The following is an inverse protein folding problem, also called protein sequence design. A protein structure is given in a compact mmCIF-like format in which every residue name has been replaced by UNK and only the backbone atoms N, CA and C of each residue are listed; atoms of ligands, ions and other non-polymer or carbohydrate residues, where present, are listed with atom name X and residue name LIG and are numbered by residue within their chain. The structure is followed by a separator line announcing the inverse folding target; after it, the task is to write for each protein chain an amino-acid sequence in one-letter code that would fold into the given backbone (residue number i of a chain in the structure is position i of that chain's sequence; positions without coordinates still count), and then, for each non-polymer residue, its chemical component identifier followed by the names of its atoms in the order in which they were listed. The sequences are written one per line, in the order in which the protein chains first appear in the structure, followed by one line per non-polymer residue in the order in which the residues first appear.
data_IF_366956769433
#
_entry.id   IF_366956769433
#
_cell.length_a   1.000
_cell.length_b   1.000
_cell.length_c   1.000
_cell.angle_alpha   90.00
_cell.angle_beta   90.00
_cell.angle_gamma   90.00
#
_symmetry.space_group_name_H-M   'P 1'
#
loop_
_entity.id
_entity.type
_entity.pdbx_description
1 polymer ?
#
# COMPACT_ATOMS: atom_id res chain seq x y z
N UNK A 1 -8.58 31.25 -23.62
CA UNK A 1 -7.94 30.25 -24.39
C UNK A 1 -7.84 28.96 -24.08
N UNK A 2 -9.08 27.95 -24.85
CA UNK A 2 -9.07 26.56 -24.88
C UNK A 2 -7.49 25.63 -25.40
N UNK A 3 -6.88 25.46 -24.71
CA UNK A 3 -5.77 24.65 -25.75
C UNK A 3 -6.48 23.35 -26.77
N UNK A 4 -6.38 23.73 -27.56
CA UNK A 4 -6.36 22.13 -28.03
C UNK A 4 -5.57 21.09 -28.03
N UNK A 5 -6.16 20.11 -27.39
CA UNK A 5 -5.10 18.97 -26.93
C UNK A 5 -4.98 18.44 -28.43
N UNK A 6 -4.31 18.52 -28.98
CA UNK A 6 -3.88 17.43 -30.48
C UNK A 6 -3.86 16.02 -29.94
N UNK A 7 -4.58 15.38 -30.71
CA UNK A 7 -5.32 13.91 -30.50
C UNK A 7 -4.41 13.49 -31.03
N UNK A 8 -2.96 13.23 -31.64
CA UNK A 8 -2.12 12.87 -31.93
C UNK A 8 -1.45 11.18 -30.67
N UNK A 9 -1.83 10.81 -30.31
CA UNK A 9 -2.13 9.63 -29.62
C UNK A 9 -1.97 8.12 -30.48
N UNK A 10 -0.96 7.92 -31.33
CA UNK A 10 -0.62 6.78 -32.08
C UNK A 10 -0.56 5.82 -31.53
N UNK A 11 -2.51 5.16 -31.84
CA UNK A 11 -2.48 3.55 -31.17
C UNK A 11 -1.11 2.32 -31.45
N UNK A 12 -0.34 2.24 -31.21
CA UNK A 12 0.49 1.20 -31.63
C UNK A 12 0.20 0.05 -30.61
N UNK A 13 -1.00 -1.02 -31.69
CA UNK A 13 -1.21 -2.29 -31.11
C UNK A 13 0.21 -2.59 -30.01
N UNK A 14 -0.54 -3.02 -28.62
CA UNK A 14 0.68 -3.99 -27.47
C UNK A 14 0.87 -5.19 -28.14
N UNK A 15 1.78 -5.26 -28.73
CA UNK A 15 2.75 -6.39 -29.21
C UNK A 15 3.06 -6.95 -27.97
N UNK A 16 3.11 -8.46 -27.76
CA UNK A 16 3.06 -9.02 -26.11
C UNK A 16 4.46 -8.70 -26.24
N UNK A 17 5.09 -7.74 -25.47
CA UNK A 17 6.66 -7.79 -25.04
C UNK A 17 7.10 -8.66 -24.32
N UNK A 18 7.78 -9.30 -24.93
CA UNK A 18 8.47 -10.51 -23.89
C UNK A 18 9.06 -10.13 -22.78
N UNK A 19 9.44 -10.67 -21.54
CA UNK A 19 9.98 -9.96 -20.24
C UNK A 19 11.05 -9.87 -20.36
N UNK A 20 11.52 -10.94 -20.91
CA UNK A 20 13.47 -10.72 -21.16
C UNK A 20 14.10 -10.22 -22.02
N UNK A 21 13.10 -9.31 -22.34
CA UNK A 21 13.49 -8.19 -23.35
C UNK A 21 13.55 -6.72 -22.91
N UNK A 22 13.27 -6.79 -21.44
CA UNK A 22 12.69 -5.49 -21.19
C UNK A 22 14.18 -5.41 -20.63
N UNK A 23 14.82 -4.02 -20.06
CA UNK A 23 15.90 -3.55 -19.62
C UNK A 23 15.95 -3.73 -17.86
N UNK A 24 16.69 -4.28 -17.31
CA UNK A 24 16.47 -4.66 -15.71
C UNK A 24 16.68 -3.45 -15.16
N UNK A 25 15.37 -3.71 -14.01
CA UNK A 25 15.11 -2.46 -13.68
C UNK A 25 16.01 -1.92 -12.85
N UNK A 26 16.28 -0.44 -12.65
CA UNK A 26 16.80 0.61 -12.37
C UNK A 26 17.35 0.27 -10.64
N UNK A 27 18.43 0.12 -10.37
CA UNK A 27 18.86 0.14 -8.92
C UNK A 27 17.76 0.66 -8.12
N UNK A 28 17.13 2.00 -8.10
CA UNK A 28 16.79 2.73 -7.35
C UNK A 28 14.62 2.13 -7.43
N UNK A 29 14.70 1.64 -8.50
CA UNK A 29 13.07 1.49 -8.57
C UNK A 29 13.05 -0.16 -7.91
N UNK A 30 13.81 -1.18 -7.98
CA UNK A 30 14.50 -2.31 -7.83
C UNK A 30 14.06 -1.98 -6.02
N UNK A 31 14.60 -1.56 -5.74
CA UNK A 31 14.76 -1.26 -4.36
C UNK A 31 13.77 -0.79 -3.64
N UNK A 32 13.33 0.41 -4.02
CA UNK A 32 11.71 0.53 -3.94
C UNK A 32 10.40 -0.33 -4.08
N UNK A 33 10.72 -1.11 -5.36
CA UNK A 33 9.66 -1.86 -5.10
C UNK A 33 9.76 -3.61 -4.15
N UNK A 34 11.12 -3.78 -4.08
CA UNK A 34 11.39 -4.58 -2.65
C UNK A 34 10.41 -4.38 -1.50
N UNK A 35 10.88 -2.98 -1.41
CA UNK A 35 10.44 -2.78 0.16
C UNK A 35 8.79 -2.52 -0.02
N UNK A 36 8.28 -2.15 -1.31
CA UNK A 36 6.98 -1.90 -1.45
C UNK A 36 6.24 -3.23 -0.72
N UNK A 37 6.88 -4.68 -1.65
CA UNK A 37 6.59 -5.89 -1.86
C UNK A 37 6.29 -6.16 -0.16
N UNK A 38 7.63 -6.06 0.27
CA UNK A 38 8.29 -6.54 1.07
C UNK A 38 6.68 -6.00 2.76
N UNK A 39 6.09 -4.58 2.30
CA UNK A 39 5.16 -4.35 3.21
C UNK A 39 3.88 -4.65 2.71
N UNK A 40 3.85 -4.84 1.96
CA UNK A 40 2.47 -5.60 1.44
C UNK A 40 2.09 -6.70 1.35
N UNK A 41 3.26 -7.57 1.84
CA UNK A 41 2.87 -8.69 1.99
C UNK A 41 2.91 -9.34 3.37
N UNK A 42 3.40 -8.25 4.66
CA UNK A 42 3.27 -8.40 5.96
C UNK A 42 1.81 -7.80 5.85
N UNK A 43 1.42 -6.58 5.07
CA UNK A 43 -0.27 -6.48 5.20
C UNK A 43 -1.02 -7.63 4.77
N UNK A 44 -0.84 -8.28 3.81
CA UNK A 44 -1.56 -9.60 3.61
C UNK A 44 -1.97 -10.50 4.72
N UNK A 45 -0.64 -10.88 5.08
CA UNK A 45 -0.34 -11.57 6.05
C UNK A 45 -1.31 -10.94 7.70
N UNK A 46 -1.23 -10.06 8.08
CA UNK A 46 -2.06 -9.67 8.68
C UNK A 46 -3.74 -9.59 8.58
N UNK A 47 -3.81 -9.13 7.37
CA UNK A 47 -5.39 -9.18 6.80
C UNK A 47 -5.81 -11.11 6.70
N UNK A 48 -4.97 -11.85 6.33
CA UNK A 48 -5.52 -13.09 6.65
C UNK A 48 -5.57 -13.35 7.98
N UNK A 49 -4.69 -13.24 8.87
CA UNK A 49 -4.89 -13.39 10.26
C UNK A 49 -6.34 -12.86 10.74
N UNK A 50 -6.71 -11.40 10.60
CA UNK A 50 -7.35 -10.86 10.89
C UNK A 50 -9.35 -11.38 9.95
N UNK A 51 -8.87 -12.08 8.76
CA UNK A 51 -9.98 -12.89 8.36
C UNK A 51 -10.61 -13.96 9.37
N UNK A 52 -9.25 -15.23 9.04
CA UNK A 52 -9.35 -16.12 10.14
C UNK A 52 -9.83 -16.22 11.00
N UNK A 53 -9.69 -15.33 11.95
CA UNK A 53 -9.85 -14.74 13.53
C UNK A 53 -11.19 -15.05 13.83
N UNK A 54 -11.78 -14.27 11.96
CA UNK A 54 -13.25 -14.34 12.70
C UNK A 54 -14.27 -15.98 13.17
N UNK A 55 -13.72 -16.48 12.49
CA UNK A 55 -14.55 -17.59 12.06
C UNK A 55 -13.90 -18.52 13.38
N UNK A 56 -12.82 -18.44 13.77
CA UNK A 56 -12.15 -18.95 14.80
C UNK A 56 -12.96 -18.80 15.83
N UNK A 57 -12.50 -17.63 16.45
CA UNK A 57 -13.75 -16.55 17.12
C UNK A 57 -15.23 -17.14 17.70
N UNK A 58 -15.66 -17.55 15.96
CA UNK A 58 -17.06 -17.45 16.12
C UNK A 58 -17.86 -19.22 16.14
N UNK A 59 -15.96 -20.01 16.32
CA UNK A 59 -16.55 -21.38 16.84
C UNK A 59 -16.15 -21.59 18.01
N UNK A 60 -15.22 -20.75 18.86
CA UNK A 60 -14.36 -20.86 20.05
C UNK A 60 -15.64 -20.40 20.96
N UNK A 61 -16.24 -19.27 20.70
CA UNK A 61 -17.33 -18.66 21.31
C UNK A 61 -18.53 -18.01 20.81
N UNK A 62 -19.25 -18.97 20.24
CA UNK A 62 -20.59 -18.88 19.41
C UNK A 62 -21.36 -18.09 19.90
N UNK A 63 -22.22 -18.66 21.78
CA UNK A 63 -23.19 -17.85 22.00
C UNK A 63 -22.76 -16.40 22.24
N UNK A 64 -21.35 -16.31 22.39
CA UNK A 64 -21.19 -14.68 22.68
C UNK A 64 -20.94 -13.64 21.45
N UNK A 65 -20.18 -14.74 20.51
CA UNK A 65 -20.09 -14.05 19.21
C UNK A 65 -21.56 -13.26 18.35
N UNK A 66 -22.35 -14.52 18.71
CA UNK A 66 -23.95 -14.24 18.16
C UNK A 66 -25.29 -13.75 18.39
N UNK A 67 -24.51 -13.07 20.06
CA UNK A 67 -25.01 -12.42 21.15
C UNK A 67 -25.41 -11.34 20.40
N UNK A 68 -26.34 -10.51 20.03
CA UNK A 68 -26.81 -9.51 20.00
C UNK A 68 -26.62 -7.93 20.60
N UNK A 69 -25.79 -7.42 20.45
CA UNK A 69 -25.60 -6.13 20.72
C UNK A 69 -26.58 -5.27 20.85
N UNK A 70 -26.81 -3.73 21.26
CA UNK A 70 -27.31 -2.66 20.91
C UNK A 70 -27.90 -2.03 19.73
N UNK A 71 -29.12 -2.09 19.31
CA UNK A 71 -28.97 -1.91 17.38
C UNK A 71 -29.26 -3.05 16.61
N UNK A 72 -29.11 -4.57 17.04
CA UNK A 72 -29.20 -5.78 16.12
C UNK A 72 -27.79 -5.82 15.56
N UNK A 73 -26.88 -5.17 16.29
CA UNK A 73 -25.07 -5.80 15.17
C UNK A 73 -25.05 -6.68 16.34
N UNK A 74 -24.51 -7.83 15.96
CA UNK A 74 -23.51 -8.58 16.99
C UNK A 74 -22.35 -7.74 17.65
N UNK A 75 -21.96 -9.04 18.66
CA UNK A 75 -20.24 -8.64 18.64
C UNK A 75 -19.15 -8.85 17.57
N UNK A 76 -19.49 -9.98 17.01
CA UNK A 76 -18.89 -10.45 15.54
C UNK A 76 -18.36 -8.80 15.51
N UNK A 77 -19.73 -8.46 14.91
CA UNK A 77 -19.59 -7.13 14.09
C UNK A 77 -18.77 -5.83 14.33
N UNK A 78 -19.41 -5.70 15.57
CA UNK A 78 -18.46 -4.74 16.61
C UNK A 78 -17.10 -5.44 16.61
N UNK A 79 -16.78 -6.18 16.86
CA UNK A 79 -15.29 -6.38 17.06
C UNK A 79 -14.01 -6.22 15.61
N UNK A 80 -14.65 -6.64 14.40
CA UNK A 80 -14.39 -6.60 13.09
C UNK A 80 -14.31 -5.57 12.77
N UNK A 81 -15.54 -4.31 13.52
CA UNK A 81 -15.36 -2.79 12.58
C UNK A 81 -14.38 -2.09 13.57
N UNK A 82 -14.10 -2.83 14.89
CA UNK A 82 -13.01 -1.88 15.60
C UNK A 82 -11.24 -2.43 15.15
N UNK A 83 -11.72 -3.34 15.13
CA UNK A 83 -10.36 -3.88 14.38
C UNK A 83 -10.01 -3.64 12.67
N UNK A 84 -11.03 -3.51 12.05
CA UNK A 84 -10.78 -2.90 10.72
C UNK A 84 -10.55 -1.24 10.92
N UNK A 85 -11.00 -0.22 11.78
CA UNK A 85 -10.62 0.61 12.06
C UNK A 85 -9.06 1.15 12.26
N UNK A 86 -8.69 -0.55 13.52
CA UNK A 86 -7.28 -0.41 14.06
C UNK A 86 -6.07 -0.57 12.88
N UNK A 87 -6.78 -1.35 11.33
CA UNK A 87 -5.76 -1.60 9.95
C UNK A 87 -5.87 -0.20 9.39
N UNK A 88 -6.94 0.29 9.43
CA UNK A 88 -6.96 1.79 8.43
C UNK A 88 -5.73 2.58 9.71
N UNK A 89 -5.85 2.62 10.19
CA UNK A 89 -5.08 3.52 11.28
C UNK A 89 -3.49 3.15 10.73
N UNK A 90 -3.17 2.04 11.15
CA UNK A 90 -1.69 1.32 10.88
C UNK A 90 -1.56 1.59 8.83
N UNK A 91 -2.61 1.41 8.19
CA UNK A 91 -1.71 1.63 6.77
C UNK A 91 -1.63 2.90 6.80
N UNK A 92 -2.26 3.59 7.26
CA UNK A 92 -2.42 5.22 6.98
C UNK A 92 -1.37 5.99 8.16
N UNK A 93 -0.56 5.20 8.77
CA UNK A 93 0.58 5.36 9.74
C UNK A 93 1.75 5.07 8.87
N UNK A 94 1.75 3.85 8.41
CA UNK A 94 3.01 3.37 7.36
C UNK A 94 2.74 3.79 5.88
N UNK A 95 1.65 4.79 5.54
CA UNK A 95 1.81 5.29 4.71
C UNK A 95 2.22 6.49 4.38
N UNK A 96 2.31 7.68 5.64
CA UNK A 96 2.56 8.71 6.08
C UNK A 96 3.86 8.31 6.36
N UNK A 97 4.05 7.35 7.69
CA UNK A 97 5.96 7.47 7.87
C UNK A 97 6.97 7.16 6.62
N UNK A 98 6.12 5.77 5.07
CA UNK A 98 6.97 6.66 4.32
C UNK A 98 6.60 7.38 3.16
N UNK A 99 5.96 8.24 3.38
CA UNK A 99 6.07 9.00 2.86
C UNK A 99 6.85 10.08 2.94
N UNK A 100 6.93 10.52 4.31
CA UNK A 100 8.27 11.62 5.18
C UNK A 100 9.36 11.11 4.80
N UNK A 101 10.18 9.74 4.77
CA UNK A 101 11.05 9.18 4.92
C UNK A 101 11.51 9.45 3.01
N UNK A 102 10.61 9.01 2.60
CA UNK A 102 10.77 9.25 1.15
C UNK A 102 11.42 10.91 0.63
N UNK A 103 10.45 11.58 0.97
CA UNK A 103 10.32 13.33 0.85
C UNK A 103 12.04 13.48 1.51
N UNK A 104 12.07 13.53 2.79
CA UNK A 104 13.77 13.61 3.59
C UNK A 104 15.09 12.82 2.42
N UNK A 105 14.78 11.67 2.34
CA UNK A 105 15.74 11.16 1.00
C UNK A 105 15.96 12.08 -0.38
N UNK A 106 14.76 12.80 -0.86
CA UNK A 106 14.91 13.52 -2.18
C UNK A 106 15.50 14.45 -1.88
N UNK A 107 15.28 15.49 -0.26
CA UNK A 107 15.73 16.66 0.06
C UNK A 107 17.23 16.44 0.10
N UNK A 108 17.72 15.22 1.10
CA UNK A 108 19.26 15.38 1.02
C UNK A 108 19.73 15.10 -0.42
N UNK A 109 18.99 14.03 -1.52
CA UNK A 109 20.21 13.80 -2.57
C UNK A 109 19.95 15.01 -3.75
N UNK A 110 19.31 15.70 -3.30
CA UNK A 110 18.88 17.30 -4.03
C UNK A 110 20.23 18.21 -3.31
N UNK A 111 19.70 18.26 -2.55
CA UNK A 111 20.83 19.63 -1.84
C UNK A 111 22.40 19.02 -2.09
N UNK A 112 22.79 17.55 -1.48
CA UNK A 112 24.12 17.07 -1.72
C UNK A 112 24.53 17.00 -3.32
N UNK A 113 23.80 17.29 -4.12
CA UNK A 113 23.86 17.52 -5.94
C UNK A 113 24.28 18.65 -6.10
N UNK A 114 23.85 19.36 -5.37
CA UNK A 114 23.38 21.07 -5.64
C UNK A 114 24.70 21.74 -5.25
N UNK A 115 25.35 21.23 -4.20
CA UNK A 115 27.05 21.27 -3.01
C UNK A 115 27.79 20.60 -4.56
N UNK A 116 27.88 19.43 -5.37
CA UNK A 116 28.86 19.38 -5.75
C UNK A 116 28.84 19.66 -7.09
N UNK A 117 27.47 20.98 -7.74
CA UNK A 117 28.26 21.54 -8.80
C UNK A 117 28.76 22.72 -8.65
N UNK A 118 28.49 23.21 -7.17
CA UNK A 118 29.04 24.87 -6.21
C UNK A 118 30.43 24.80 -6.15
N UNK A 119 31.11 23.30 -6.53
CA UNK A 119 32.52 22.77 -5.61
C UNK A 119 33.35 22.52 -7.26
N UNK A 120 32.66 22.32 -8.63
CA UNK A 120 33.23 22.44 -9.66
C UNK A 120 33.05 23.60 -11.13
#
# INVERSE_FOLDING_TARGET
MAGEFNEDYEYVAAEKVDIKDLAPLDAETSRVMKQEFGTGFKLTIFYYIFIFSIPILNWYMPEFFFSKFFGGMTYSWFFTSVIAMALAFIIAYVHTSLYEKRLKEYEDKNAGSTERRNIN
#
